data_IF_662291667101
#
_entry.id   IF_662291667101
#
_cell.length_a   1.000
_cell.length_b   1.000
_cell.length_c   1.000
_cell.angle_alpha   90.00
_cell.angle_beta   90.00
_cell.angle_gamma   90.00
#
_symmetry.space_group_name_H-M   'P 1'
#
loop_
_entity.id
_entity.type
_entity.pdbx_description
1 polymer ?
#
# COMPACT_ATOMS: atom_id res chain seq x y z
N UNK A 1 -27.52 -7.36 -13.71
CA UNK A 1 -26.61 -7.35 -13.24
C UNK A 1 -26.14 -5.84 -13.10
N UNK A 2 -25.80 -5.47 -11.94
CA UNK A 2 -25.43 -3.63 -11.44
C UNK A 2 -24.12 -3.18 -12.12
N UNK A 3 -23.95 -2.04 -12.07
CA UNK A 3 -22.51 -1.85 -12.60
C UNK A 3 -21.50 -2.14 -11.84
N UNK A 4 -21.77 -2.18 -10.82
CA UNK A 4 -20.71 -2.43 -9.85
C UNK A 4 -20.31 -3.92 -9.72
N UNK A 5 -21.51 -4.78 -9.75
CA UNK A 5 -21.38 -6.03 -10.10
C UNK A 5 -20.23 -6.54 -11.87
N UNK A 6 -20.83 -5.48 -12.39
CA UNK A 6 -19.96 -5.54 -14.06
C UNK A 6 -18.24 -5.38 -13.57
N UNK A 7 -18.27 -4.39 -12.60
CA UNK A 7 -16.45 -3.38 -12.08
C UNK A 7 -16.08 -4.96 -11.65
N UNK A 8 -16.78 -5.22 -10.75
CA UNK A 8 -15.76 -6.47 -9.53
C UNK A 8 -15.61 -7.60 -10.55
N UNK A 9 -16.94 -8.03 -11.47
CA UNK A 9 -15.87 -8.84 -12.39
C UNK A 9 -14.90 -8.75 -12.91
N UNK A 10 -15.13 -7.54 -13.85
CA UNK A 10 -13.64 -7.16 -14.44
C UNK A 10 -12.04 -6.93 -14.03
N UNK A 11 -12.27 -6.06 -12.85
CA UNK A 11 -10.89 -6.36 -11.65
C UNK A 11 -11.16 -7.65 -10.92
N UNK A 12 -11.71 -8.63 -11.23
CA UNK A 12 -11.32 -9.56 -10.62
C UNK A 12 -10.91 -10.52 -11.41
N UNK A 13 -11.01 -10.48 -12.90
CA UNK A 13 -10.25 -11.27 -14.12
C UNK A 13 -9.02 -10.47 -14.50
N UNK A 14 -8.95 -9.25 -14.15
CA UNK A 14 -7.37 -8.78 -14.51
C UNK A 14 -6.76 -8.79 -13.21
N UNK A 15 -7.45 -9.24 -11.86
CA UNK A 15 -5.91 -9.68 -10.84
C UNK A 15 -6.23 -11.02 -11.21
N UNK A 16 -6.67 -11.72 -11.41
CA UNK A 16 -6.94 -13.48 -11.50
C UNK A 16 -5.90 -14.38 -10.99
N UNK A 17 -4.60 -13.82 -11.90
CA UNK A 17 -3.27 -14.31 -11.35
C UNK A 17 -2.70 -13.94 -9.97
N UNK A 18 -3.07 -12.88 -9.00
CA UNK A 18 -2.38 -12.11 -8.14
C UNK A 18 -3.17 -12.27 -6.82
N UNK A 19 -4.49 -12.43 -7.17
CA UNK A 19 -5.78 -12.41 -6.47
C UNK A 19 -6.04 -13.44 -5.37
N UNK A 20 -5.34 -13.00 -4.27
CA UNK A 20 -5.52 -14.18 -3.13
C UNK A 20 -6.52 -14.92 -2.53
N UNK A 21 -6.90 -15.95 -1.90
CA UNK A 21 -8.41 -16.07 -1.49
C UNK A 21 -8.65 -15.08 -0.38
N UNK A 22 -7.95 -14.47 0.37
CA UNK A 22 -8.37 -13.37 1.24
C UNK A 22 -8.96 -11.77 0.76
N UNK A 23 -8.63 -11.95 -0.50
CA UNK A 23 -8.51 -10.80 -0.96
C UNK A 23 -10.07 -11.06 -2.33
N UNK A 24 -10.41 -12.39 -2.85
CA UNK A 24 -11.18 -12.47 -3.50
C UNK A 24 -12.46 -12.52 -3.16
N UNK A 25 -12.67 -11.38 -2.67
CA UNK A 25 -14.38 -11.37 -2.28
C UNK A 25 -14.94 -10.23 -3.01
N UNK A 26 -16.70 -10.30 -3.00
CA UNK A 26 -17.33 -8.91 -3.64
C UNK A 26 -17.10 -8.04 -3.02
N UNK A 27 -16.75 -7.36 -1.61
CA UNK A 27 -17.14 -6.62 -0.20
C UNK A 27 -15.27 -6.38 -0.76
N UNK A 28 -14.13 -6.86 -0.78
CA UNK A 28 -13.14 -6.44 -1.25
C UNK A 28 -12.59 -5.60 -2.31
N UNK A 29 -13.53 -6.48 -2.84
CA UNK A 29 -13.09 -5.65 -4.58
C UNK A 29 -13.72 -4.48 -5.21
N UNK A 30 -14.92 -4.36 -4.45
CA UNK A 30 -16.18 -3.25 -4.03
C UNK A 30 -15.79 -2.38 -3.29
N UNK A 31 -14.87 -2.62 -2.39
CA UNK A 31 -14.10 -1.75 -1.56
C UNK A 31 -12.52 -0.82 -2.46
N UNK A 32 -11.99 -2.01 -2.91
CA UNK A 32 -10.98 -1.16 -3.81
C UNK A 32 -11.26 0.05 -4.60
N UNK A 33 -12.92 -0.82 -5.57
CA UNK A 33 -13.27 -0.05 -6.73
C UNK A 33 -13.89 1.75 -5.90
N UNK A 34 -14.33 1.35 -5.06
CA UNK A 34 -15.21 2.47 -4.58
C UNK A 34 -14.35 3.50 -3.59
N UNK A 35 -12.61 2.92 -2.93
CA UNK A 35 -11.75 3.23 -2.49
C UNK A 35 -10.55 3.70 -3.52
N UNK A 36 -10.84 3.93 -4.79
CA UNK A 36 -10.44 4.49 -5.93
C UNK A 36 -10.76 6.14 -6.28
N UNK A 37 -11.11 6.83 -5.38
CA UNK A 37 -11.16 8.25 -5.30
C UNK A 37 -9.46 9.04 -5.16
N UNK A 38 -9.44 9.92 -6.27
CA UNK A 38 -8.19 10.92 -6.66
C UNK A 38 -6.96 10.42 -6.17
N UNK A 39 -6.56 10.54 -6.95
CA UNK A 39 -4.49 10.21 -6.95
C UNK A 39 -4.35 11.03 -5.39
N UNK A 40 -3.76 10.06 -4.64
CA UNK A 40 -3.42 10.58 -3.16
C UNK A 40 -2.77 11.95 -3.60
N UNK A 41 -2.77 13.03 -2.85
CA UNK A 41 -1.43 14.52 -3.26
C UNK A 41 -0.45 14.12 -2.43
N UNK A 42 0.08 12.77 -2.44
CA UNK A 42 1.02 11.83 -2.07
C UNK A 42 1.19 11.47 -3.23
N UNK A 43 2.68 11.57 -3.93
CA UNK A 43 2.48 10.31 -4.84
C UNK A 43 3.68 9.27 -4.25
N UNK A 44 2.77 8.24 -3.77
CA UNK A 44 3.48 7.23 -2.85
C UNK A 44 4.16 5.87 -4.07
N UNK A 45 3.34 6.18 -5.40
CA UNK A 45 3.89 5.16 -6.41
C UNK A 45 5.93 5.28 -6.51
N UNK A 46 6.27 6.72 -6.37
CA UNK A 46 7.66 7.06 -6.85
C UNK A 46 8.27 7.89 -5.48
N UNK A 47 7.92 6.84 -4.19
CA UNK A 47 8.42 7.92 -2.95
C UNK A 47 10.22 7.39 -2.50
N UNK A 48 9.85 5.74 -3.16
CA UNK A 48 11.24 5.19 -3.33
C UNK A 48 12.28 5.63 -4.37
N UNK A 49 11.85 6.51 -5.50
CA UNK A 49 13.03 6.90 -6.17
C UNK A 49 12.77 8.76 -6.26
N UNK A 50 12.53 9.60 -5.00
CA UNK A 50 12.62 10.75 -4.84
C UNK A 50 13.67 11.15 -3.55
N UNK A 51 14.37 11.83 -3.45
CA UNK A 51 15.95 11.96 -2.62
C UNK A 51 14.73 11.97 -1.19
N UNK A 52 15.47 11.52 0.06
CA UNK A 52 15.09 11.65 1.28
C UNK A 52 14.55 13.17 1.52
N UNK A 53 13.65 14.20 2.25
CA UNK A 53 13.36 15.30 2.62
C UNK A 53 12.85 15.74 1.73
N UNK A 54 12.26 15.47 0.12
CA UNK A 54 11.93 15.92 -0.42
C UNK A 54 10.36 15.40 -0.89
N UNK A 55 9.80 14.41 -0.58
CA UNK A 55 8.38 14.35 -0.45
C UNK A 55 7.74 14.05 1.03
N UNK A 56 6.65 14.34 0.73
CA UNK A 56 5.73 15.21 2.24
C UNK A 56 6.06 14.20 3.12
N UNK A 57 5.50 13.12 3.08
CA UNK A 57 5.78 11.36 3.59
C UNK A 57 6.96 11.27 4.71
N UNK A 58 8.24 12.16 4.08
CA UNK A 58 9.38 11.84 4.88
C UNK A 58 9.41 12.54 6.48
N UNK A 59 8.80 13.81 6.33
CA UNK A 59 8.24 14.40 7.30
C UNK A 59 7.74 13.56 8.55
N UNK A 60 6.72 12.36 8.11
CA UNK A 60 5.83 12.13 9.14
C UNK A 60 7.01 10.68 9.01
N UNK A 61 7.57 10.08 8.30
CA UNK A 61 8.20 8.59 8.48
C UNK A 61 9.84 9.09 8.15
N UNK A 62 10.76 9.54 8.94
CA UNK A 62 12.06 10.37 8.76
C UNK A 62 12.84 8.66 7.90
N UNK A 63 12.69 7.55 8.86
CA UNK A 63 13.49 6.55 9.04
C UNK A 63 12.82 5.37 8.49
N UNK A 64 12.56 5.01 7.46
CA UNK A 64 11.91 3.99 6.80
C UNK A 64 13.57 2.73 5.76
N UNK A 65 13.38 1.95 6.36
CA UNK A 65 14.32 1.21 5.56
C UNK A 65 13.67 0.20 5.31
N UNK A 66 14.04 -0.74 3.81
CA UNK A 66 13.35 -1.99 3.08
C UNK A 66 14.65 -2.58 2.18
N UNK A 67 14.39 -3.66 2.35
CA UNK A 67 15.93 -4.38 1.95
C UNK A 67 16.13 -5.68 1.92
N UNK A 68 17.03 -6.88 1.47
CA UNK A 68 16.88 -8.23 1.77
C UNK A 68 17.26 -7.98 3.36
N UNK A 69 16.98 -8.91 4.01
CA UNK A 69 17.41 -9.23 5.32
C UNK A 69 19.00 -9.39 5.59
N UNK A 70 19.55 -10.06 4.30
CA UNK A 70 20.93 -10.37 4.29
C UNK A 70 21.58 -11.62 5.41
N UNK A 71 20.38 -12.17 6.22
CA UNK A 71 20.38 -13.34 7.62
C UNK A 71 19.39 -14.19 6.28
N UNK A 72 17.71 -14.27 6.69
CA UNK A 72 17.41 -15.08 6.02
C UNK A 72 16.95 -14.73 4.69
N UNK A 73 17.27 -16.17 3.67
CA UNK A 73 17.42 -16.06 2.14
C UNK A 73 15.91 -15.34 2.09
N UNK A 74 16.01 -14.69 1.11
CA UNK A 74 14.64 -14.59 0.53
C UNK A 74 13.72 -14.04 1.34
N UNK A 75 14.11 -13.30 1.77
CA UNK A 75 13.06 -12.57 3.53
C UNK A 75 13.19 -10.56 2.69
N UNK A 76 12.54 -10.54 2.69
CA UNK A 76 12.35 -8.83 2.78
C UNK A 76 11.80 -8.12 4.32
N UNK A 77 13.18 -7.12 4.22
CA UNK A 77 13.03 -6.65 5.71
C UNK A 77 12.64 -5.12 5.58
N UNK A 78 11.41 -4.91 6.27
CA UNK A 78 11.19 -3.48 6.43
C UNK A 78 11.02 -2.78 7.62
N UNK A 79 12.21 -1.79 7.65
CA UNK A 79 12.49 -1.38 9.19
C UNK A 79 11.72 0.14 9.22
N UNK A 80 10.59 0.44 10.21
CA UNK A 80 9.85 1.69 10.32
C UNK A 80 10.28 2.56 11.35
N UNK A 81 10.31 3.80 11.59
CA UNK A 81 10.34 4.23 13.15
C UNK A 81 8.57 4.48 13.16
N UNK A 82 8.40 4.39 14.50
CA UNK A 82 7.12 4.50 14.65
C UNK A 82 7.52 5.75 15.81
N UNK A 83 6.59 7.03 15.46
CA UNK A 83 7.15 8.20 16.64
C UNK A 83 5.98 7.73 18.01
N UNK A 84 6.47 7.42 19.08
CA UNK A 84 5.55 7.05 19.93
C UNK A 84 5.64 8.31 20.63
N UNK A 85 4.09 8.87 20.78
CA UNK A 85 3.53 9.86 21.81
C UNK A 85 3.48 9.84 22.90
N UNK A 86 4.32 8.31 23.30
CA UNK A 86 4.28 9.04 25.29
C UNK A 86 5.54 9.88 25.56
N UNK A 87 4.95 10.27 26.66
CA UNK A 87 5.79 11.28 27.36
C UNK A 87 6.09 12.69 27.39
N UNK A 88 4.80 13.68 26.71
CA UNK A 88 4.59 14.90 27.83
C UNK A 88 3.60 13.91 29.16
N UNK A 89 4.45 14.39 30.37
CA UNK A 89 3.72 14.17 31.56
C UNK A 89 3.98 15.49 32.49
#
# INVERSE_FOLDING_TARGET
MSLDDTRVAELRSLLADDLTPYYDTYFNLLRWIQASPKASPWNLDHVLEVERGSHPIHKYWPDSRCGLSGVIPRCIVHIEQIVDHAVEA
#
